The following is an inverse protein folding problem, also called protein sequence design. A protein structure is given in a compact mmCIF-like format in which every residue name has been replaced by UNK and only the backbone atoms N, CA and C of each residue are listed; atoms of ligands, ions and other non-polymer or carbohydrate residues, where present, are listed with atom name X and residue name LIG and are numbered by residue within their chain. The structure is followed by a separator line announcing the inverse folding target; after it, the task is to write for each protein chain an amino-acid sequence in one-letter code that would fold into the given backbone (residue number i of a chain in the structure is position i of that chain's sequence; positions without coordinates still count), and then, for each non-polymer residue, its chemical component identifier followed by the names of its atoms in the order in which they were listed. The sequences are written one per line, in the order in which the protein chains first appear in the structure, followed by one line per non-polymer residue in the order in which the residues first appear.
data_IF_621543651369
#
_entry.id   IF_621543651369
#
_cell.length_a   1.000
_cell.length_b   1.000
_cell.length_c   1.000
_cell.angle_alpha   90.00
_cell.angle_beta   90.00
_cell.angle_gamma   90.00
#
_symmetry.space_group_name_H-M   'P 1'
#
loop_
_entity.id
_entity.type
_entity.pdbx_description
1 polymer ?
#
# COMPACT_ATOMS: atom_id res chain seq x y z
N UNK A 1 13.72 5.05 -67.35
CA UNK A 1 12.65 3.95 -67.40
C UNK A 1 12.55 3.97 -65.64
N UNK A 2 11.90 3.64 -64.74
CA UNK A 2 11.20 3.80 -63.62
C UNK A 2 10.47 2.25 -64.51
N UNK A 3 10.02 1.28 -63.73
CA UNK A 3 8.97 1.08 -62.40
C UNK A 3 9.96 0.13 -61.23
N UNK A 4 9.25 -0.11 -60.11
CA UNK A 4 8.23 0.50 -59.27
C UNK A 4 8.53 0.32 -58.16
N UNK A 5 8.26 0.98 -56.93
CA UNK A 5 8.32 0.55 -55.32
C UNK A 5 7.38 -0.98 -55.05
N UNK A 6 8.22 -1.36 -54.33
CA UNK A 6 7.22 -2.61 -53.43
C UNK A 6 7.70 -2.09 -51.94
N UNK A 7 6.82 -1.68 -50.74
CA UNK A 7 7.40 -1.68 -49.85
C UNK A 7 6.94 -2.67 -49.47
N UNK A 8 7.48 -3.90 -48.37
CA UNK A 8 7.09 -4.20 -47.28
C UNK A 8 7.87 -3.62 -45.51
N UNK A 9 7.44 -3.29 -45.16
CA UNK A 9 7.85 -3.07 -43.98
C UNK A 9 8.77 -3.71 -42.80
N UNK A 10 9.81 -3.84 -42.46
CA UNK A 10 10.28 -4.15 -41.08
C UNK A 10 9.15 -3.98 -40.25
N UNK A 11 8.37 -4.60 -39.90
CA UNK A 11 7.88 -4.95 -38.54
C UNK A 11 8.93 -4.53 -37.67
N UNK A 12 9.39 -3.34 -37.18
CA UNK A 12 9.60 -3.17 -36.01
C UNK A 12 8.64 -3.65 -34.86
N UNK A 13 8.98 -4.57 -34.04
CA UNK A 13 8.65 -4.93 -33.01
C UNK A 13 8.74 -3.96 -32.05
N UNK A 14 8.36 -3.10 -32.19
CA UNK A 14 8.48 -2.16 -30.64
C UNK A 14 7.84 -2.81 -29.51
N UNK A 15 8.87 -4.04 -29.18
CA UNK A 15 8.22 -4.48 -27.74
C UNK A 15 8.59 -3.17 -26.70
N UNK A 16 7.12 -2.58 -26.27
CA UNK A 16 7.21 -1.70 -25.58
C UNK A 16 7.65 -2.84 -24.14
N UNK A 17 8.69 -2.66 -23.68
CA UNK A 17 9.17 -2.65 -22.24
C UNK A 17 8.37 -2.20 -21.72
N UNK A 18 7.24 -2.57 -21.39
CA UNK A 18 6.37 -1.93 -20.41
C UNK A 18 7.36 -2.55 -18.92
N UNK A 19 8.29 -1.63 -18.53
CA UNK A 19 9.26 -1.73 -17.34
C UNK A 19 8.10 -1.74 -16.06
N UNK A 20 8.20 -3.28 -15.82
CA UNK A 20 7.20 -3.54 -14.14
C UNK A 20 8.23 -2.87 -13.40
N UNK A 21 7.94 -1.88 -12.68
CA UNK A 21 8.40 -1.09 -11.63
C UNK A 21 8.72 -2.12 -10.24
N UNK A 22 9.62 -2.97 -10.39
CA UNK A 22 9.89 -3.76 -9.08
C UNK A 22 9.61 -3.11 -7.97
N UNK A 23 8.62 -3.63 -7.28
CA UNK A 23 8.76 -3.13 -5.71
C UNK A 23 8.76 -4.14 -5.01
N UNK A 24 10.44 -4.29 -4.45
CA UNK A 24 10.80 -5.16 -3.20
C UNK A 24 11.06 -4.58 -2.26
N UNK A 25 10.65 -3.71 -1.47
CA UNK A 25 10.77 -3.13 -0.25
C UNK A 25 9.53 -2.78 0.06
N UNK A 26 9.20 -2.27 1.41
CA UNK A 26 8.11 -1.69 2.12
C UNK A 26 8.69 -0.07 1.92
N UNK A 27 7.65 0.55 0.90
CA UNK A 27 7.83 2.34 1.08
C UNK A 27 6.74 2.99 1.87
N UNK A 28 7.81 3.90 2.62
CA UNK A 28 6.95 4.57 3.75
C UNK A 28 7.19 6.26 3.18
N UNK A 29 5.50 6.77 2.94
CA UNK A 29 5.87 7.93 2.61
C UNK A 29 5.11 8.93 3.71
N UNK A 30 5.22 9.83 4.31
CA UNK A 30 4.61 10.83 4.92
C UNK A 30 4.00 11.71 4.19
N UNK A 31 2.43 11.28 4.56
CA UNK A 31 1.64 12.74 3.33
C UNK A 31 0.90 13.69 4.35
N UNK A 32 0.81 13.45 5.80
CA UNK A 32 0.52 15.11 6.61
C UNK A 32 1.12 13.88 7.97
N UNK A 33 2.21 15.42 8.46
CA UNK A 33 2.35 14.97 9.66
C UNK A 33 1.78 15.54 10.52
N UNK A 34 1.66 14.92 12.01
CA UNK A 34 0.95 15.40 12.70
C UNK A 34 1.14 16.55 13.54
N UNK A 35 0.32 17.60 14.07
CA UNK A 35 0.84 18.95 14.51
C UNK A 35 1.52 18.68 16.20
N UNK A 36 1.17 17.75 17.01
CA UNK A 36 2.00 17.12 17.91
C UNK A 36 2.19 15.95 17.81
N UNK A 37 3.33 15.74 18.68
CA UNK A 37 3.64 13.95 18.48
C UNK A 37 3.95 13.50 20.02
N UNK A 38 3.43 13.50 20.71
CA UNK A 38 3.87 13.27 22.49
C UNK A 38 3.44 11.46 22.44
N UNK A 39 2.56 10.43 21.89
CA UNK A 39 2.22 9.07 21.59
C UNK A 39 2.77 9.03 20.34
N UNK A 40 3.68 7.67 20.55
CA UNK A 40 4.16 7.27 19.14
C UNK A 40 3.73 5.78 19.04
N UNK A 41 3.19 5.24 17.84
CA UNK A 41 2.88 3.51 18.13
C UNK A 41 4.35 2.72 18.24
N UNK A 42 3.92 1.91 19.29
CA UNK A 42 4.85 0.88 18.96
C UNK A 42 4.26 -0.66 19.23
N UNK A 43 4.93 -2.19 18.85
CA UNK A 43 4.29 -3.04 19.07
C UNK A 43 3.39 -2.98 20.41
N UNK A 44 2.17 -3.59 20.09
CA UNK A 44 1.42 -3.84 21.49
C UNK A 44 0.67 -3.24 21.66
N UNK A 45 0.22 -2.08 20.57
CA UNK A 45 -0.57 -1.00 21.54
C UNK A 45 -2.04 -1.32 20.02
N UNK A 46 -2.95 -0.84 20.72
CA UNK A 46 -4.03 -0.77 19.92
C UNK A 46 -4.59 0.34 18.80
N UNK A 47 -4.07 0.37 17.66
CA UNK A 47 -4.67 1.56 16.79
C UNK A 47 -5.60 1.36 16.19
N UNK A 48 -6.50 2.55 16.19
CA UNK A 48 -7.65 3.08 15.12
C UNK A 48 -7.74 3.96 14.31
N UNK A 49 -7.53 3.20 12.92
CA UNK A 49 -6.91 3.93 11.95
C UNK A 49 -8.37 4.28 10.78
N UNK A 50 -8.28 5.04 9.56
CA UNK A 50 -8.64 5.10 8.32
C UNK A 50 -7.69 4.83 7.40
N UNK A 51 -8.05 4.04 6.65
CA UNK A 51 -7.53 3.36 5.43
C UNK A 51 -7.97 3.43 4.04
N UNK A 52 -7.55 3.72 3.31
CA UNK A 52 -8.07 3.50 1.65
C UNK A 52 -6.82 2.53 1.20
N UNK A 53 -7.45 1.30 0.36
CA UNK A 53 -5.86 0.36 -0.27
C UNK A 53 -6.45 0.35 -1.56
N UNK A 54 -5.54 0.64 -2.49
CA UNK A 54 -5.65 0.25 -3.87
C UNK A 54 -4.23 -0.64 -4.71
N UNK A 55 -4.62 -1.54 -5.47
CA UNK A 55 -3.80 -1.55 -6.47
C UNK A 55 -3.13 -0.28 -6.84
N UNK A 56 -1.66 -0.56 -7.71
CA UNK A 56 -0.51 0.22 -8.27
C UNK A 56 -1.54 1.15 -9.67
N UNK A 57 -2.25 0.81 -9.99
CA UNK A 57 -3.24 1.43 -11.30
C UNK A 57 -4.26 2.13 -10.99
N UNK A 58 -4.32 2.23 -9.13
CA UNK A 58 -5.34 3.58 -8.80
C UNK A 58 -6.63 2.26 -8.25
N UNK A 59 -6.89 1.34 -9.09
CA UNK A 59 -8.16 0.32 -8.58
C UNK A 59 -8.57 -0.08 -7.41
N UNK A 60 -9.70 0.68 -6.18
CA UNK A 60 -9.05 0.38 -4.50
C UNK A 60 -10.30 -0.87 -5.06
N UNK A 61 -9.54 -1.49 -3.92
CA UNK A 61 -10.11 -2.70 -3.55
C UNK A 61 -10.76 -2.69 -1.91
N UNK A 62 -10.54 -1.79 -1.20
CA UNK A 62 -11.16 -1.65 0.16
C UNK A 62 -10.77 -0.07 0.97
N UNK A 63 -11.89 0.09 1.65
CA UNK A 63 -11.61 1.71 2.36
C UNK A 63 -12.30 1.36 3.70
N UNK A 64 -11.52 2.10 4.38
CA UNK A 64 -12.70 1.53 5.93
C UNK A 64 -13.74 3.43 5.54
N UNK A 65 -13.59 4.41 4.63
CA UNK A 65 -13.42 5.56 4.99
C UNK A 65 -15.27 5.67 4.05
N UNK A 66 -14.99 4.62 3.26
CA UNK A 66 -16.43 4.49 2.63
C UNK A 66 -17.35 3.98 3.23
N UNK A 67 -17.03 3.20 4.54
CA UNK A 67 -17.74 2.71 5.38
C UNK A 67 -17.86 3.71 6.80
N UNK A 68 -17.56 4.85 6.53
CA UNK A 68 -17.63 5.54 8.13
C UNK A 68 -16.78 4.48 9.23
N UNK A 69 -16.24 3.76 9.44
CA UNK A 69 -15.96 3.00 10.68
C UNK A 69 -14.66 2.97 10.42
N UNK A 70 -13.93 3.33 11.81
CA UNK A 70 -12.70 3.34 12.09
C UNK A 70 -11.92 1.30 11.87
N UNK A 71 -11.12 1.06 11.15
CA UNK A 71 -10.31 -0.36 11.96
C UNK A 71 -9.55 0.04 12.52
N UNK A 72 -10.02 -1.29 13.52
CA UNK A 72 -9.20 -1.55 14.47
C UNK A 72 -8.11 -3.10 15.15
N UNK A 73 -6.98 -2.67 15.00
CA UNK A 73 -6.31 -3.65 15.07
C UNK A 73 -5.11 -3.65 16.39
N UNK A 74 -3.89 -4.47 16.73
CA UNK A 74 -2.82 -4.55 17.47
C UNK A 74 -1.72 -4.65 16.77
N UNK A 75 -0.90 -3.94 16.72
CA UNK A 75 0.60 -3.30 15.90
C UNK A 75 1.54 -4.62 16.46
N UNK A 76 1.62 -4.92 15.54
CA UNK A 76 3.10 -5.82 15.53
C UNK A 76 2.67 -7.14 16.26
N UNK A 77 1.44 -7.84 16.03
CA UNK A 77 0.80 -9.13 16.54
C UNK A 77 0.82 -10.05 15.58
N UNK A 78 0.87 -9.84 13.68
CA UNK A 78 0.58 -10.61 13.04
C UNK A 78 -0.69 -10.69 12.62
N UNK A 79 -2.07 -9.80 13.30
CA UNK A 79 -3.13 -9.24 12.75
C UNK A 79 -3.48 -8.75 11.74
N UNK A 80 -2.47 -8.05 10.96
CA UNK A 80 -2.34 -7.42 9.81
C UNK A 80 -1.44 -8.39 8.74
N UNK A 81 -1.08 -7.55 7.36
CA UNK A 81 -0.31 -8.10 6.66
C UNK A 81 1.25 -7.24 7.13
N UNK A 82 2.35 -7.96 6.62
CA UNK A 82 3.42 -7.78 7.48
C UNK A 82 3.90 -6.06 6.91
N UNK A 83 3.25 -5.48 5.68
CA UNK A 83 3.77 -4.39 5.60
C UNK A 83 2.82 -3.54 6.03
N UNK A 84 2.06 -3.39 7.17
CA UNK A 84 1.47 -2.57 7.75
C UNK A 84 2.20 -2.55 9.50
N UNK A 85 2.32 -4.06 9.90
CA UNK A 85 3.29 -4.17 11.36
C UNK A 85 4.38 -3.58 11.20
N UNK A 86 4.79 -3.55 9.97
CA UNK A 86 6.37 -2.44 10.00
C UNK A 86 5.88 -0.94 9.15
N UNK A 87 5.03 -0.52 8.86
CA UNK A 87 4.80 0.66 8.11
C UNK A 87 4.28 1.53 9.37
N UNK A 88 3.81 0.84 10.36
CA UNK A 88 2.54 1.76 10.93
C UNK A 88 3.47 1.82 12.70
N UNK A 89 4.64 1.39 12.52
CA UNK A 89 5.64 1.60 13.40
C UNK A 89 6.12 3.45 13.97
N UNK A 90 6.00 3.67 14.97
CA UNK A 90 6.55 5.22 15.18
C UNK A 90 5.85 6.42 14.60
N UNK A 91 4.45 5.91 14.24
CA UNK A 91 3.24 7.11 13.70
C UNK A 91 2.70 7.68 14.83
N UNK A 92 2.75 8.92 14.85
CA UNK A 92 1.84 10.21 15.48
C UNK A 92 0.35 10.01 15.11
N UNK A 93 -0.63 10.16 16.90
CA UNK A 93 -1.71 10.40 16.12
C UNK A 93 -2.26 11.69 14.97
N UNK A 94 -3.05 11.47 14.20
CA UNK A 94 -3.27 12.37 13.14
C UNK A 94 -2.05 12.45 12.20
N UNK A 95 -1.00 11.87 11.87
CA UNK A 95 -0.48 11.82 10.97
C UNK A 95 -1.02 10.66 9.83
N UNK A 96 -0.95 10.83 8.35
CA UNK A 96 -1.19 10.07 7.40
C UNK A 96 -0.22 9.41 6.37
N UNK A 97 0.04 8.64 6.09
CA UNK A 97 1.11 7.81 5.27
C UNK A 97 0.92 7.25 4.13
N UNK A 98 1.51 6.78 3.14
CA UNK A 98 1.21 5.98 1.91
C UNK A 98 2.25 4.93 2.12
N UNK A 99 1.60 3.90 2.47
CA UNK A 99 2.47 2.79 1.96
C UNK A 99 2.61 2.32 0.72
N UNK A 100 3.31 1.75 0.39
CA UNK A 100 3.85 0.96 -0.85
C UNK A 100 3.90 -0.33 -0.36
N UNK A 101 3.56 -1.52 -0.52
CA UNK A 101 4.07 -2.61 0.53
C UNK A 101 4.36 -4.02 -1.06
N UNK A 102 5.24 -4.61 -1.19
CA UNK A 102 5.59 -5.67 -2.01
C UNK A 102 4.71 -6.58 -1.66
N UNK A 103 4.32 -7.77 -2.85
CA UNK A 103 3.05 -8.74 -2.25
C UNK A 103 3.87 -9.25 -1.55
N UNK A 104 4.84 -10.17 -1.68
CA UNK A 104 5.78 -10.83 -0.37
C UNK A 104 5.68 -10.23 1.31
N UNK A 105 4.84 -9.51 1.17
CA UNK A 105 4.70 -8.36 2.77
C UNK A 105 3.27 -7.89 2.69
N UNK A 106 2.55 -8.43 1.96
CA UNK A 106 0.87 -8.18 1.57
C UNK A 106 0.22 -9.63 1.51
N UNK A 107 -0.25 -9.87 0.21
CA UNK A 107 -1.33 -11.12 0.01
C UNK A 107 -0.16 -12.20 -0.91
N UNK A 108 0.72 -11.83 -1.47
CA UNK A 108 1.75 -12.86 -1.89
C UNK A 108 1.31 -13.39 -3.16
N UNK A 109 1.73 -14.43 -3.80
CA UNK A 109 1.37 -15.54 -4.88
C UNK A 109 -0.15 -15.86 -4.58
N UNK A 110 -0.65 -15.88 -3.93
CA UNK A 110 -2.41 -16.08 -3.59
C UNK A 110 -2.97 -14.96 -3.68
N UNK A 111 -2.98 -14.04 -3.65
CA UNK A 111 -3.63 -12.52 -3.33
C UNK A 111 -4.79 -12.60 -2.45
N UNK A 112 -5.64 -12.31 -2.53
CA UNK A 112 -6.91 -11.69 -2.41
C UNK A 112 -8.37 -11.97 -2.74
N UNK A 113 -8.46 -13.10 -3.79
CA UNK A 113 -9.48 -13.33 -5.15
C UNK A 113 -11.10 -12.67 -4.49
N UNK A 114 -11.88 -11.49 -5.25
CA UNK A 114 -11.47 -11.58 -6.35
C UNK A 114 -10.98 -10.13 -6.73
N UNK A 115 -10.70 -9.78 -5.46
CA UNK A 115 -10.28 -8.00 -5.78
C UNK A 115 -8.66 -7.72 -5.86
N UNK A 116 -8.04 -8.48 -5.39
CA UNK A 116 -6.27 -8.63 -4.96
C UNK A 116 -5.59 -9.51 -6.17
N UNK A 117 -5.75 -9.53 -7.19
CA UNK A 117 -4.68 -10.44 -7.67
C UNK A 117 -3.51 -11.28 -7.10
N UNK A 118 -3.05 -12.40 -7.41
CA UNK A 118 -1.88 -13.07 -7.41
C UNK A 118 -0.59 -12.01 -7.41
N UNK A 119 0.57 -12.20 -6.46
CA UNK A 119 1.95 -11.23 -6.72
C UNK A 119 1.40 -9.64 -6.66
N UNK A 120 0.47 -9.17 -6.69
CA UNK A 120 0.11 -7.92 -6.21
C UNK A 120 0.66 -6.89 -5.54
N UNK A 121 1.61 -6.30 -5.76
CA UNK A 121 2.22 -4.84 -5.15
C UNK A 121 0.86 -3.73 -4.50
N UNK A 122 0.91 -3.34 -3.13
CA UNK A 122 -0.35 -2.55 -2.77
C UNK A 122 -0.18 -1.46 -2.59
N UNK A 123 -0.93 -0.22 -2.99
CA UNK A 123 -0.65 0.82 -1.77
C UNK A 123 -1.78 1.24 -0.67
N UNK A 124 -1.54 1.64 0.20
CA UNK A 124 -2.54 2.12 1.17
C UNK A 124 -2.21 3.43 1.75
N UNK A 125 -2.91 3.93 1.79
CA UNK A 125 -3.56 5.83 2.46
C UNK A 125 -3.91 5.43 3.84
N UNK A 126 -2.99 5.83 4.71
CA UNK A 126 -3.42 5.36 5.85
C UNK A 126 -3.50 6.31 6.82
N UNK A 127 -4.37 6.41 7.95
CA UNK A 127 -4.56 7.75 8.82
C UNK A 127 -4.30 7.16 10.15
N UNK A 128 -4.01 7.75 11.16
CA UNK A 128 -4.00 7.34 12.79
C UNK A 128 -4.85 7.93 13.27
N UNK A 129 -5.65 7.69 13.65
CA UNK A 129 -7.04 8.06 14.45
C UNK A 129 -6.65 8.50 16.14
N UNK A 130 -5.99 7.09 16.39
CA UNK A 130 -5.98 6.94 18.48
C UNK A 130 -4.71 6.04 18.32
N UNK A 131 -4.08 5.73 20.02
CA UNK A 131 -3.33 4.65 20.11
C UNK A 131 -4.25 4.96 21.74
N UNK A 132 -4.55 3.66 21.42
CA UNK A 132 -4.80 2.39 22.93
C UNK A 132 -4.00 1.84 23.42
N UNK A 133 -3.05 1.96 24.60
CA UNK A 133 -2.32 1.56 25.08
C UNK A 133 -2.73 0.86 26.73
N UNK A 134 -2.63 -0.57 26.85
CA UNK A 134 -2.80 -1.01 28.27
C UNK A 134 -1.95 -1.31 28.80
N UNK A 135 -1.78 0.40 29.21
CA UNK A 135 -0.30 -0.62 31.09
C UNK A 135 -0.33 0.51 31.03
N UNK A 136 -0.74 2.70 30.96
CA UNK A 136 -0.37 4.00 31.54
C UNK A 136 -1.33 4.55 31.66
N UNK A 137 -1.83 3.98 32.89
CA UNK A 137 -3.09 4.70 33.74
C UNK A 137 -2.52 5.22 34.89
#
# INVERSE_FOLDING_TARGET
MQPSCVFLAVALIVCTFAQEKKIDKLQIGIKKRAESCEMKSRKGDVLHMHYTGTLLDGTEFDSSRTRNQEFTFTLGMGQVIKGWDQGLLNMCVGERRILTIPSHMAYGERGSPPKIPANAPLKFDVELMKIDRKGEL
#
